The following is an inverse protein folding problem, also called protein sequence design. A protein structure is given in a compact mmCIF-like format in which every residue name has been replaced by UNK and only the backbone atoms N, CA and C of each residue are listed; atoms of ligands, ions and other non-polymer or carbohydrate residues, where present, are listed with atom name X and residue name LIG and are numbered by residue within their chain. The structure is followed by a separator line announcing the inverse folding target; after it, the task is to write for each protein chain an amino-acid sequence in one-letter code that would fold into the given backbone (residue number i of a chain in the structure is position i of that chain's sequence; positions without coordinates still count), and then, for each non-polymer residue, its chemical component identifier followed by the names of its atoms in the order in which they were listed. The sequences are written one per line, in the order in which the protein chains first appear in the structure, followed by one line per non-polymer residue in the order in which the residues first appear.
data_IF_933736036763
#
_entry.id   IF_933736036763
#
_cell.length_a   1.000
_cell.length_b   1.000
_cell.length_c   1.000
_cell.angle_alpha   90.00
_cell.angle_beta   90.00
_cell.angle_gamma   90.00
#
_symmetry.space_group_name_H-M   'P 1'
#
loop_
_entity.id
_entity.type
_entity.pdbx_description
1 polymer ?
#
# COMPACT_ATOMS: atom_id res chain seq x y z
N UNK A 1 -10.34 7.49 3.48
CA UNK A 1 -9.88 6.07 3.90
C UNK A 1 -9.50 5.45 2.51
N UNK A 2 -8.39 4.10 2.44
CA UNK A 2 -7.73 3.82 1.02
C UNK A 2 -8.55 2.11 1.45
N UNK A 3 -9.53 1.48 0.83
CA UNK A 3 -9.40 0.13 1.33
C UNK A 3 -8.57 -0.40 0.21
N UNK A 4 -8.20 -1.54 1.20
CA UNK A 4 -7.45 -2.79 0.71
C UNK A 4 -7.95 -3.75 -0.01
N UNK A 5 -7.69 -3.96 -1.52
CA UNK A 5 -8.51 -4.64 -2.13
C UNK A 5 -7.26 -5.54 -2.67
N UNK A 6 -6.45 -5.70 -2.73
CA UNK A 6 -5.10 -6.59 -2.76
C UNK A 6 -4.11 -7.16 -1.30
N UNK A 7 -4.50 -8.44 -0.99
CA UNK A 7 -2.64 -8.86 -0.38
C UNK A 7 -2.46 -10.04 -0.90
N UNK A 8 -1.27 -10.46 -0.73
CA UNK A 8 -0.37 -11.93 -1.41
C UNK A 8 0.84 -11.32 -0.37
N UNK A 9 1.59 -12.73 0.28
CA UNK A 9 2.74 -12.78 1.03
C UNK A 9 2.97 -13.62 -0.24
N UNK A 10 4.58 -13.46 -0.12
CA UNK A 10 5.53 -13.57 -1.56
C UNK A 10 6.68 -14.66 -0.70
N UNK A 11 6.73 -13.94 -0.03
CA UNK A 11 8.42 -15.16 0.93
C UNK A 11 8.07 -14.74 2.83
N UNK A 12 8.65 -14.85 3.72
CA UNK A 12 8.29 -14.79 4.77
C UNK A 12 8.48 -13.35 5.28
N UNK A 13 9.03 -12.45 5.09
CA UNK A 13 9.06 -11.25 5.04
C UNK A 13 8.78 -9.74 4.13
N UNK A 14 8.42 -10.62 2.86
CA UNK A 14 8.03 -9.85 1.73
C UNK A 14 6.59 -10.01 1.35
N UNK A 15 5.74 -9.04 1.58
CA UNK A 15 4.42 -8.96 0.92
C UNK A 15 3.87 -7.53 0.34
N UNK A 16 3.28 -8.04 -0.63
CA UNK A 16 2.33 -7.38 -1.88
C UNK A 16 1.33 -7.10 -1.55
N UNK A 17 0.85 -5.85 -1.54
CA UNK A 17 -0.64 -4.90 -1.13
C UNK A 17 -1.20 -4.34 -2.28
N UNK A 18 -2.59 -4.22 -2.20
CA UNK A 18 -3.34 -3.19 -3.46
C UNK A 18 -4.26 -2.89 -2.69
N UNK A 19 -4.18 -1.44 -2.93
CA UNK A 19 -5.20 -0.23 -2.63
C UNK A 19 -6.26 0.59 -3.57
N UNK A 20 -7.43 0.65 -2.60
CA UNK A 20 -8.00 1.68 -4.24
C UNK A 20 -7.82 2.89 -3.51
N UNK A 21 -7.15 3.57 -4.74
CA UNK A 21 -6.75 5.18 -4.26
C UNK A 21 -6.71 5.36 -6.32
N UNK A 22 -8.09 5.71 -6.70
CA UNK A 22 -7.74 6.40 -7.89
C UNK A 22 -7.49 7.50 -8.47
N UNK A 23 -7.44 8.29 -7.48
CA UNK A 23 -6.57 9.75 -8.30
C UNK A 23 -4.95 9.52 -7.96
N UNK A 24 -4.90 8.64 -6.99
CA UNK A 24 -3.33 8.20 -7.12
C UNK A 24 -3.00 7.19 -8.33
N UNK A 25 -3.32 6.32 -8.86
CA UNK A 25 -3.46 5.61 -10.03
C UNK A 25 -3.27 6.26 -11.28
N UNK A 26 -4.07 7.55 -11.08
CA UNK A 26 -5.02 8.01 -12.72
C UNK A 26 -3.41 8.77 -12.89
N UNK A 27 -2.69 9.28 -11.58
CA UNK A 27 -0.73 9.92 -11.79
C UNK A 27 -0.04 9.18 -11.92
N UNK A 28 -0.04 7.58 -11.27
CA UNK A 28 1.34 7.25 -11.52
C UNK A 28 2.45 6.83 -12.33
N UNK A 29 3.38 6.65 -12.27
CA UNK A 29 4.28 6.54 -13.02
C UNK A 29 5.61 5.76 -12.09
N UNK A 30 6.06 5.01 -13.34
CA UNK A 30 7.38 4.09 -12.88
C UNK A 30 8.24 4.65 -12.06
N UNK A 31 8.91 3.97 -10.74
CA UNK A 31 9.90 4.46 -10.17
C UNK A 31 9.17 5.75 -9.01
N UNK A 32 7.97 6.05 -9.34
CA UNK A 32 7.71 6.60 -8.26
C UNK A 32 7.14 5.96 -6.72
N UNK A 33 7.70 7.02 -5.53
CA UNK A 33 7.11 5.90 -4.38
C UNK A 33 5.67 7.01 -3.64
N UNK A 34 5.57 6.28 -2.78
CA UNK A 34 4.18 6.99 -2.20
C UNK A 34 4.42 7.07 -0.63
N UNK A 35 3.51 7.88 0.16
CA UNK A 35 3.72 8.13 1.69
C UNK A 35 2.31 7.21 2.19
N UNK A 36 2.56 6.20 2.68
CA UNK A 36 1.42 5.54 3.61
C UNK A 36 1.41 5.55 4.98
N UNK A 37 -0.25 5.53 5.43
CA UNK A 37 0.09 5.53 6.92
C UNK A 37 -1.32 4.33 7.21
N UNK A 38 -0.86 3.31 8.40
CA UNK A 38 -1.80 2.29 8.29
C UNK A 38 -3.08 3.17 9.39
N UNK A 39 -2.70 4.19 10.72
CA UNK A 39 -3.53 4.42 11.12
C UNK A 39 -3.74 5.43 11.45
N UNK A 40 -4.60 6.51 11.99
CA UNK A 40 -4.64 7.75 12.51
C UNK A 40 -3.66 7.59 13.38
N UNK A 41 -2.75 9.27 13.45
CA UNK A 41 -1.41 9.01 14.48
C UNK A 41 -0.16 7.96 14.14
N UNK A 42 -0.53 7.88 12.94
CA UNK A 42 0.63 6.41 12.36
C UNK A 42 1.42 7.27 12.08
N UNK A 43 2.67 6.48 11.90
CA UNK A 43 3.89 7.54 11.40
C UNK A 43 3.59 7.07 9.84
N UNK A 44 3.80 7.88 8.90
CA UNK A 44 3.88 8.03 7.36
C UNK A 44 5.26 7.37 6.65
N UNK A 45 5.04 6.27 6.20
CA UNK A 45 6.50 5.43 5.24
C UNK A 45 6.63 5.31 4.10
N UNK A 46 7.65 5.44 3.46
CA UNK A 46 7.61 5.80 2.03
C UNK A 46 7.96 4.44 1.33
N UNK A 47 7.14 3.96 0.39
CA UNK A 47 7.47 2.62 -0.32
C UNK A 47 6.53 3.11 -1.82
N UNK A 48 7.61 2.24 -2.49
CA UNK A 48 7.68 2.62 -4.34
C UNK A 48 6.38 1.77 -4.76
N UNK A 49 5.64 2.20 -5.83
CA UNK A 49 4.46 1.19 -7.01
C UNK A 49 5.29 -0.15 -7.18
N UNK A 50 4.88 -0.90 -7.58
CA UNK A 50 5.04 -2.07 -7.98
C UNK A 50 4.49 -2.23 -9.20
N UNK A 51 3.30 -2.01 -8.84
CA UNK A 51 1.81 -1.79 -10.26
C UNK A 51 1.20 -0.99 -9.99
N UNK A 52 -0.07 -0.83 -11.08
CA UNK A 52 -1.07 0.19 -10.98
C UNK A 52 -1.88 -0.23 -11.77
N UNK A 53 -3.42 0.36 -12.43
CA UNK A 53 -4.21 0.54 -13.07
C UNK A 53 -4.62 1.82 -12.68
N UNK A 54 -4.65 2.56 -13.68
CA UNK A 54 -5.40 4.01 -13.60
C UNK A 54 -6.71 3.80 -13.80
N UNK A 55 -7.44 2.57 -15.25
CA UNK A 55 -8.76 2.10 -15.38
C UNK A 55 -9.29 1.84 -14.06
N UNK A 56 -8.85 0.77 -13.82
CA UNK A 56 -9.72 0.40 -12.19
C UNK A 56 -9.64 0.92 -10.86
N UNK A 57 -8.33 2.20 -11.16
CA UNK A 57 -7.74 2.81 -9.52
C UNK A 57 -7.46 1.78 -8.64
N UNK A 58 -6.61 1.41 -8.77
CA UNK A 58 -5.68 0.68 -7.40
C UNK A 58 -4.17 1.17 -8.03
N UNK A 59 -3.73 0.45 -7.24
CA UNK A 59 -2.04 0.98 -6.98
C UNK A 59 -1.30 -0.23 -5.91
N UNK A 60 -0.39 -1.11 -6.22
CA UNK A 60 0.55 -2.15 -5.39
C UNK A 60 1.66 -1.55 -5.13
N UNK A 61 1.95 -2.23 -4.15
CA UNK A 61 3.64 -1.91 -3.72
C UNK A 61 3.74 -3.10 -2.74
N UNK A 62 5.02 -3.37 -3.13
CA UNK A 62 5.59 -4.67 -2.19
C UNK A 62 6.68 -3.59 -1.33
N UNK A 63 6.40 -4.44 0.26
CA UNK A 63 7.47 -4.17 1.44
C UNK A 63 7.65 -5.25 2.30
N UNK A 64 9.01 -4.84 2.94
CA UNK A 64 9.65 -5.88 3.55
C UNK A 64 9.19 -5.74 5.42
N UNK A 65 8.66 -6.96 5.79
CA UNK A 65 8.16 -6.29 7.17
C UNK A 65 9.31 -6.33 8.41
N UNK A 66 10.06 -5.23 8.19
CA UNK A 66 11.14 -4.97 9.09
C UNK A 66 11.20 -4.13 10.49
N UNK A 67 10.69 -3.24 10.58
CA UNK A 67 9.48 -2.45 11.65
C UNK A 67 8.47 -2.39 11.84
N UNK A 68 8.18 -1.67 12.98
CA UNK A 68 7.13 -1.64 13.51
C UNK A 68 5.69 -1.65 12.74
N UNK A 69 5.67 0.00 11.81
CA UNK A 69 4.54 -0.20 10.74
C UNK A 69 4.49 -0.92 10.00
N UNK A 70 5.57 -1.80 9.05
CA UNK A 70 5.72 -3.02 8.28
C UNK A 70 4.75 -4.01 8.78
N UNK A 71 5.18 -3.83 9.80
CA UNK A 71 5.12 -5.49 10.52
C UNK A 71 3.32 -5.17 10.66
N UNK A 72 2.80 -4.06 11.28
CA UNK A 72 0.91 -3.78 11.52
C UNK A 72 1.02 -3.85 9.69
N UNK A 73 1.35 -3.46 8.31
CA UNK A 73 0.88 -3.11 7.49
C UNK A 73 0.43 -4.77 7.16
N UNK A 74 1.52 -5.96 7.55
CA UNK A 74 1.48 -7.16 7.23
C UNK A 74 0.22 -8.18 7.60
N UNK A 75 -0.39 -7.41 8.54
CA UNK A 75 -2.08 -8.10 9.48
C UNK A 75 -2.79 -7.74 8.51
N UNK A 76 -2.54 -6.45 7.40
CA UNK A 76 -4.01 -6.20 7.32
C UNK A 76 -4.77 -7.12 5.99
N UNK A 77 -5.57 -7.11 5.93
CA UNK A 77 -6.22 -7.60 5.06
C UNK A 77 -7.68 -7.15 4.20
N UNK A 78 -7.64 -7.61 3.08
CA UNK A 78 -8.74 -7.06 1.97
C UNK A 78 -10.07 -6.85 3.13
N UNK A 79 -10.53 -5.75 2.93
CA UNK A 79 -11.56 -5.21 3.63
C UNK A 79 -11.18 -4.28 4.30
N UNK A 80 -10.13 -3.81 4.95
CA UNK A 80 -9.86 -2.92 5.91
C UNK A 80 -9.27 -2.09 5.08
N UNK A 81 -8.33 -0.93 5.59
CA UNK A 81 -8.55 0.04 5.06
C UNK A 81 -7.19 1.12 5.45
N UNK A 82 -6.04 1.69 4.73
CA UNK A 82 -5.25 3.12 5.24
C UNK A 82 -5.67 4.19 5.37
N UNK A 83 -5.42 4.43 6.67
CA UNK A 83 -5.44 5.75 6.75
C UNK A 83 -5.47 6.96 5.72
N UNK A 84 -4.09 6.73 5.24
CA UNK A 84 -3.51 8.00 4.22
C UNK A 84 -2.88 7.43 3.30
N UNK A 85 -2.96 7.76 1.97
CA UNK A 85 -2.02 7.10 1.16
C UNK A 85 -1.76 8.64 0.09
N UNK A 86 -0.74 9.05 -0.25
CA UNK A 86 -0.31 10.47 -0.33
C UNK A 86 0.80 10.13 -1.30
#
# INVERSE_FOLDING_TARGET
MFPIVHTRQLSDAVFEMGVQAPAIAAKAKAGQFLMLRVAEGGERIPLTFSDWSAEEGWIRFIFMRVGKTTHQLSHLSVGEALADVV
#
